data_IF_258605766855
#
_entry.id   IF_258605766855
#
_cell.length_a   1.000
_cell.length_b   1.000
_cell.length_c   1.000
_cell.angle_alpha   90.00
_cell.angle_beta   90.00
_cell.angle_gamma   90.00
#
_symmetry.space_group_name_H-M   'P 1'
#
loop_
_entity.id
_entity.type
_entity.pdbx_description
1 polymer ?
#
# COMPACT_ATOMS: atom_id res chain seq x y z
N UNK A 1 -25.29 -27.92 44.65
CA UNK A 1 -25.92 -26.72 44.21
C UNK A 1 -25.21 -25.42 43.28
N UNK A 2 -25.48 -25.75 41.85
CA UNK A 2 -24.70 -25.54 40.61
C UNK A 2 -24.43 -24.02 40.44
N UNK A 3 -23.53 -23.15 40.83
CA UNK A 3 -23.75 -21.94 40.22
C UNK A 3 -22.33 -21.98 39.05
N UNK A 4 -22.04 -22.95 38.48
CA UNK A 4 -20.68 -23.02 37.59
C UNK A 4 -21.15 -23.63 36.00
N UNK A 5 -21.60 -23.16 35.67
CA UNK A 5 -21.87 -23.17 33.96
C UNK A 5 -22.84 -22.18 33.52
N UNK A 6 -22.10 -21.20 33.62
CA UNK A 6 -22.43 -20.12 32.34
C UNK A 6 -21.02 -19.34 32.31
N UNK A 7 -19.90 -19.77 31.32
CA UNK A 7 -19.10 -19.05 30.92
C UNK A 7 -18.05 -19.79 30.11
N UNK A 8 -18.79 -20.54 29.42
CA UNK A 8 -17.48 -20.59 28.01
C UNK A 8 -18.33 -20.95 26.78
N UNK A 9 -18.85 -19.62 26.51
CA UNK A 9 -19.72 -19.56 24.72
C UNK A 9 -19.43 -18.37 24.25
N UNK A 10 -18.58 -17.46 24.66
CA UNK A 10 -18.28 -15.89 23.41
C UNK A 10 -17.12 -16.00 23.49
N UNK A 11 -16.00 -16.98 22.74
CA UNK A 11 -14.75 -17.06 22.63
C UNK A 11 -14.53 -17.84 20.83
N UNK A 12 -15.86 -18.29 20.48
CA UNK A 12 -15.88 -18.96 19.57
C UNK A 12 -16.82 -18.19 17.99
N UNK A 13 -17.12 -16.97 18.23
CA UNK A 13 -17.72 -16.65 17.25
C UNK A 13 -17.10 -15.31 16.56
N UNK A 14 -15.27 -15.06 16.87
CA UNK A 14 -14.46 -13.99 16.75
C UNK A 14 -13.71 -14.54 15.20
N UNK A 15 -13.85 -15.82 15.11
CA UNK A 15 -12.92 -16.35 13.73
C UNK A 15 -13.43 -16.76 12.69
N UNK A 16 -14.81 -16.39 12.83
CA UNK A 16 -15.46 -17.06 10.97
C UNK A 16 -15.51 -15.76 9.98
N UNK A 17 -14.92 -14.59 10.54
CA UNK A 17 -14.59 -13.60 9.82
C UNK A 17 -13.52 -12.95 9.01
N UNK A 18 -12.56 -14.38 9.35
CA UNK A 18 -11.38 -13.76 8.67
C UNK A 18 -11.38 -15.06 6.74
N UNK A 19 -12.43 -15.62 6.86
CA UNK A 19 -12.27 -16.27 5.97
C UNK A 19 -12.48 -16.24 4.44
N UNK A 20 -12.44 -14.64 4.02
CA UNK A 20 -12.67 -14.35 3.15
C UNK A 20 -11.59 -13.44 2.09
N UNK A 21 -10.17 -13.75 2.83
CA UNK A 21 -8.93 -12.99 2.00
C UNK A 21 -8.68 -14.28 1.09
N UNK A 22 -8.28 -13.64 -0.37
CA UNK A 22 -7.77 -14.87 -1.41
C UNK A 22 -6.93 -15.73 -0.87
N UNK A 23 -6.97 -17.35 -1.14
CA UNK A 23 -6.36 -17.97 -0.17
C UNK A 23 -4.20 -18.23 -0.31
N UNK A 24 -4.13 -16.99 -1.39
CA UNK A 24 -2.83 -16.91 -1.82
C UNK A 24 -1.82 -15.81 -0.52
N UNK A 25 -2.49 -14.96 0.04
CA UNK A 25 -1.78 -13.86 0.57
C UNK A 25 -1.27 -14.56 2.11
N UNK A 26 0.03 -14.90 2.25
CA UNK A 26 0.79 -14.71 4.23
C UNK A 26 0.87 -13.70 4.52
N UNK A 27 0.11 -13.56 5.49
CA UNK A 27 0.55 -12.61 6.38
C UNK A 27 2.33 -12.67 7.21
N UNK A 28 3.42 -12.04 7.01
CA UNK A 28 4.56 -12.03 7.60
C UNK A 28 5.01 -10.85 8.70
N UNK A 29 5.97 -10.70 9.11
CA UNK A 29 6.37 -10.19 9.79
C UNK A 29 7.52 -8.62 9.21
N UNK A 30 7.56 -7.66 9.44
CA UNK A 30 8.42 -6.51 9.21
C UNK A 30 9.60 -7.49 8.25
N UNK A 31 10.11 -7.79 9.55
CA UNK A 31 12.01 -8.28 9.04
C UNK A 31 11.72 -9.39 8.04
N UNK A 32 11.06 -9.68 7.47
CA UNK A 32 10.58 -10.95 6.33
C UNK A 32 10.85 -9.93 5.11
N UNK A 33 10.35 -8.51 5.16
CA UNK A 33 10.85 -7.99 4.10
C UNK A 33 11.85 -8.01 3.68
N UNK A 34 12.07 -7.94 1.59
CA UNK A 34 13.43 -7.67 1.16
C UNK A 34 13.87 -6.13 2.25
N UNK A 35 15.13 -6.36 2.60
CA UNK A 35 15.60 -4.95 3.06
C UNK A 35 15.68 -3.76 2.74
N UNK A 36 15.34 -3.97 1.35
CA UNK A 36 15.29 -2.56 0.02
C UNK A 36 14.07 -2.11 0.70
N UNK A 37 12.59 -2.96 0.83
CA UNK A 37 11.98 -2.30 0.81
C UNK A 37 11.56 -2.40 2.80
N UNK A 38 11.88 -2.75 3.55
CA UNK A 38 12.25 -1.93 5.20
C UNK A 38 13.05 -0.81 5.18
N UNK A 39 14.00 -0.40 4.61
CA UNK A 39 14.70 0.92 4.12
C UNK A 39 13.51 2.19 4.09
N UNK A 40 12.99 1.35 2.49
CA UNK A 40 12.06 2.23 2.11
C UNK A 40 11.17 2.82 3.10
N UNK A 41 10.32 2.00 3.84
CA UNK A 41 9.54 2.73 5.16
C UNK A 41 9.92 3.03 5.97
N UNK A 42 11.27 2.53 6.84
CA UNK A 42 11.84 3.45 7.69
C UNK A 42 11.86 4.84 7.08
N UNK A 43 12.68 4.98 5.64
CA UNK A 43 13.08 6.42 5.40
C UNK A 43 11.84 7.32 5.74
N UNK A 44 10.54 6.50 4.66
CA UNK A 44 9.77 7.51 4.30
C UNK A 44 8.74 7.45 4.93
N UNK A 45 8.45 6.89 5.77
CA UNK A 45 6.95 6.53 7.25
C UNK A 45 7.86 6.59 8.52
N UNK A 46 9.25 7.28 8.97
CA UNK A 46 9.31 6.99 9.99
C UNK A 46 8.41 7.44 11.66
N UNK A 47 7.42 7.99 11.28
CA UNK A 47 6.55 7.97 12.35
C UNK A 47 5.16 7.16 12.17
N UNK A 48 5.25 6.40 11.52
CA UNK A 48 3.83 5.55 11.04
C UNK A 48 4.63 4.15 11.98
N UNK A 49 3.58 3.60 12.17
CA UNK A 49 3.33 1.91 12.64
C UNK A 49 2.97 1.45 11.73
N UNK A 50 3.89 0.45 11.85
CA UNK A 50 3.12 -0.70 10.67
C UNK A 50 2.34 -1.87 11.26
N UNK A 51 1.28 -1.63 10.45
CA UNK A 51 -0.05 -2.50 10.78
C UNK A 51 -0.48 -3.84 11.32
N UNK A 52 0.39 -4.25 9.52
CA UNK A 52 0.44 -4.98 8.63
C UNK A 52 1.17 -5.85 7.63
N UNK A 53 2.34 -6.08 7.43
CA UNK A 53 3.02 -6.97 5.75
C UNK A 53 2.12 -8.65 5.35
N UNK A 54 1.98 -8.19 4.33
CA UNK A 54 1.46 -9.47 3.63
C UNK A 54 2.71 -9.46 2.72
N UNK A 55 2.93 -11.14 2.43
CA UNK A 55 3.33 -11.59 0.65
C UNK A 55 2.41 -12.65 0.18
N UNK A 56 2.24 -11.97 -1.10
CA UNK A 56 1.43 -12.53 -2.44
C UNK A 56 2.15 -13.79 -2.92
N UNK A 57 1.69 -14.43 -2.94
CA UNK A 57 2.28 -16.28 -3.33
C UNK A 57 0.90 -16.79 -4.80
N UNK A 58 2.21 -16.40 -5.80
CA UNK A 58 1.48 -17.11 -7.33
C UNK A 58 1.96 -18.48 -7.04
N UNK A 59 0.84 -19.42 -6.78
CA UNK A 59 0.50 -20.82 -5.92
C UNK A 59 1.45 -21.74 -7.28
N UNK A 60 0.90 -21.10 -8.34
CA UNK A 60 1.24 -22.36 -9.50
C UNK A 60 2.96 -22.16 -9.77
N UNK A 61 3.59 -21.34 -9.90
CA UNK A 61 4.96 -21.17 -9.61
C UNK A 61 5.74 -21.22 -8.83
N UNK A 62 5.20 -20.86 -7.35
CA UNK A 62 5.21 -21.26 -6.14
C UNK A 62 6.45 -20.12 -5.82
N UNK A 63 6.53 -18.99 -6.59
CA UNK A 63 7.04 -17.14 -6.03
C UNK A 63 6.36 -16.57 -5.50
N UNK A 64 7.08 -15.62 -4.99
CA UNK A 64 6.86 -14.11 -4.66
C UNK A 64 6.23 -13.28 -5.53
N UNK A 65 4.75 -13.02 -5.82
CA UNK A 65 4.59 -11.86 -6.79
C UNK A 65 4.77 -10.44 -6.22
N UNK A 66 4.67 -10.04 -5.00
CA UNK A 66 4.86 -9.03 -4.32
C UNK A 66 4.64 -8.92 -2.73
N UNK A 67 4.99 -7.64 -1.70
CA UNK A 67 4.40 -7.58 -0.77
C UNK A 67 3.47 -6.44 -0.51
N UNK A 68 2.91 -6.25 0.37
CA UNK A 68 1.94 -5.00 1.19
C UNK A 68 2.50 -5.03 2.03
N UNK A 69 2.77 -3.87 2.79
CA UNK A 69 2.76 -3.13 3.83
C UNK A 69 1.02 -1.76 4.00
N UNK A 70 0.74 -2.39 5.19
CA UNK A 70 -0.26 -1.56 5.52
C UNK A 70 0.32 -0.69 6.96
N UNK A 71 -0.13 0.70 6.93
CA UNK A 71 0.72 1.43 7.91
C UNK A 71 0.02 2.03 9.10
N UNK A 72 -0.01 2.10 10.09
CA UNK A 72 -1.35 2.88 10.73
C UNK A 72 -2.44 4.20 10.48
N UNK A 73 -1.76 5.30 9.75
CA UNK A 73 -2.19 6.01 9.26
C UNK A 73 -3.36 5.79 7.49
N UNK A 74 -3.72 4.65 6.97
CA UNK A 74 -4.26 4.27 6.03
C UNK A 74 -3.62 3.63 5.15
N UNK A 75 -2.08 4.21 4.94
CA UNK A 75 -1.42 4.18 3.57
C UNK A 75 -0.96 2.75 3.51
N UNK A 76 -1.24 1.89 2.20
CA UNK A 76 -0.60 1.11 2.10
C UNK A 76 0.88 1.04 0.52
N UNK A 77 1.43 0.26 0.82
CA UNK A 77 2.68 0.39 0.03
C UNK A 77 2.81 -1.39 -0.16
N UNK A 78 3.12 -0.98 -1.90
CA UNK A 78 3.11 -2.80 -2.16
C UNK A 78 4.63 -2.35 -3.11
N UNK A 79 4.91 -3.49 -2.70
CA UNK A 79 6.72 -3.89 -3.21
C UNK A 79 6.87 -5.04 -4.39
N UNK A 80 7.99 -4.42 -5.11
CA UNK A 80 8.23 -5.86 -5.83
C UNK A 80 8.73 -7.32 -5.47
N UNK A 81 9.31 -8.15 -5.60
CA UNK A 81 10.27 -9.22 -5.13
C UNK A 81 11.22 -9.07 -4.69
N UNK A 82 11.90 -7.46 -5.41
CA UNK A 82 13.18 -7.55 -5.06
C UNK A 82 13.26 -6.48 -4.40
N UNK A 83 12.31 -5.71 -3.55
CA UNK A 83 11.82 -4.32 -2.07
C UNK A 83 11.90 -3.38 -3.16
N UNK A 84 11.91 -3.27 -4.50
CA UNK A 84 11.20 -1.83 -5.06
C UNK A 84 9.68 -1.97 -4.79
N UNK A 85 9.13 -0.10 -4.52
CA UNK A 85 8.02 0.07 -4.37
C UNK A 85 7.01 0.59 -6.00
N UNK A 86 6.62 -0.24 -5.95
CA UNK A 86 5.00 -0.53 -6.94
C UNK A 86 4.00 0.35 -7.10
N UNK A 87 3.61 0.37 -6.21
CA UNK A 87 2.75 1.28 -5.66
C UNK A 87 2.15 2.06 -4.39
N UNK A 88 2.18 3.37 -3.92
CA UNK A 88 1.77 3.60 -2.76
C UNK A 88 0.52 4.17 -2.87
N UNK A 89 -0.45 3.46 -1.95
CA UNK A 89 -2.43 4.17 -1.79
C UNK A 89 -2.01 4.78 -0.78
N UNK A 90 -3.00 5.91 -0.78
CA UNK A 90 -3.47 6.54 1.02
C UNK A 90 -4.52 6.61 0.78
N UNK A 91 -5.37 6.61 1.92
CA UNK A 91 -6.57 6.94 2.07
C UNK A 91 -6.53 7.58 3.96
N UNK A 92 -6.61 9.17 3.18
CA UNK A 92 -6.58 10.00 4.47
C UNK A 92 -5.16 10.69 4.90
N UNK A 93 -4.18 10.20 4.53
CA UNK A 93 -2.83 11.17 4.52
C UNK A 93 -2.22 11.36 3.36
N UNK A 94 -1.74 12.32 3.51
CA UNK A 94 -0.84 12.58 2.36
C UNK A 94 0.81 11.86 1.76
N UNK A 95 0.87 11.44 0.47
CA UNK A 95 2.14 10.39 -0.15
C UNK A 95 3.10 11.73 0.47
N UNK A 96 4.23 11.06 1.13
CA UNK A 96 5.16 11.88 1.41
C UNK A 96 5.90 12.54 -0.11
N UNK A 97 6.18 13.44 -0.04
CA UNK A 97 6.58 14.53 -1.25
C UNK A 97 8.52 14.09 -1.18
N UNK A 98 8.82 13.27 -0.47
CA UNK A 98 10.40 12.30 -1.00
C UNK A 98 9.90 11.24 -1.92
N UNK A 99 8.91 11.12 -2.15
CA UNK A 99 8.41 9.61 -3.08
C UNK A 99 8.27 10.39 -4.21
N UNK A 100 7.59 11.43 -4.45
CA UNK A 100 6.89 11.94 -5.63
C UNK A 100 8.02 12.30 -6.27
N UNK A 101 8.30 11.40 -7.94
CA UNK A 101 8.98 12.90 -8.72
C UNK A 101 8.56 14.51 -9.03
N UNK A 102 10.21 15.37 -8.91
CA UNK A 102 9.17 16.80 -8.99
C UNK A 102 8.53 17.10 -9.57
N UNK A 103 8.66 16.45 -10.87
CA UNK A 103 7.83 17.27 -11.97
C UNK A 103 6.19 16.78 -11.99
N UNK A 104 6.27 15.78 -11.37
CA UNK A 104 4.82 15.72 -11.07
C UNK A 104 3.84 16.20 -10.02
N UNK A 105 4.91 16.57 -9.02
CA UNK A 105 4.33 17.23 -7.86
C UNK A 105 4.32 18.94 -8.50
N UNK A 106 5.36 19.29 -8.99
CA UNK A 106 5.03 20.73 -9.67
C UNK A 106 4.06 20.85 -11.30
N UNK A 107 3.43 19.95 -11.29
CA UNK A 107 2.41 19.47 -12.12
C UNK A 107 1.12 19.76 -11.75
N UNK A 108 1.09 19.07 -10.51
CA UNK A 108 -0.27 18.99 -9.64
C UNK A 108 -0.49 20.45 -8.95
N UNK A 109 0.62 20.94 -8.65
CA UNK A 109 0.68 22.12 -7.60
C UNK A 109 -0.08 23.17 -8.32
N UNK A 110 0.50 22.95 -9.75
CA UNK A 110 0.04 24.07 -10.74
C UNK A 110 -1.07 24.21 -11.74
N UNK A 111 -1.59 22.52 -11.91
CA UNK A 111 -2.94 22.38 -12.89
C UNK A 111 -3.85 22.24 -11.26
N UNK A 112 -3.68 21.58 -11.03
CA UNK A 112 -4.89 20.73 -9.59
C UNK A 112 -4.40 21.12 -8.02
N UNK A 113 -4.35 22.76 -8.11
CA UNK A 113 -3.86 23.30 -6.81
C UNK A 113 -4.71 22.53 -5.70
N UNK A 114 -6.09 22.19 -5.68
CA UNK A 114 -7.11 22.01 -4.66
C UNK A 114 -7.16 20.29 -4.47
N UNK A 115 -6.47 19.89 -5.32
CA UNK A 115 -6.35 18.26 -4.81
C UNK A 115 -5.30 17.64 -4.66
N UNK A 116 -4.96 16.57 -3.82
CA UNK A 116 -4.04 15.95 -3.17
C UNK A 116 -3.77 14.79 -3.90
N UNK A 117 -2.22 13.95 -3.91
CA UNK A 117 -2.09 12.85 -4.85
C UNK A 117 -2.52 11.58 -3.66
N UNK A 118 -3.32 10.95 -3.51
CA UNK A 118 -3.57 9.90 -2.74
C UNK A 118 -3.31 8.45 -3.50
N UNK A 119 -2.82 8.12 -4.94
CA UNK A 119 -2.17 7.21 -5.24
C UNK A 119 -1.33 7.70 -6.31
N UNK A 120 0.12 6.43 -6.35
CA UNK A 120 0.94 6.93 -7.36
C UNK A 120 1.67 5.18 -7.36
N UNK A 121 1.88 5.07 -8.78
CA UNK A 121 1.93 3.28 -9.10
C UNK A 121 2.93 3.78 -10.41
N UNK A 122 3.91 3.12 -10.03
CA UNK A 122 5.06 2.50 -11.53
C UNK A 122 4.84 1.94 -12.32
N UNK A 123 4.53 2.42 -13.61
CA UNK A 123 4.34 1.60 -15.03
C UNK A 123 5.33 1.50 -15.39
N UNK A 124 5.22 0.56 -16.75
CA UNK A 124 6.46 0.78 -17.77
C UNK A 124 6.31 1.78 -18.63
N UNK A 125 5.82 2.94 -18.78
CA UNK A 125 6.40 4.32 -19.05
C UNK A 125 6.67 5.59 -18.49
N UNK A 126 6.37 5.09 -16.63
CA UNK A 126 6.94 6.16 -16.04
C UNK A 126 5.91 5.90 -14.81
N UNK A 127 4.58 6.40 -14.54
CA UNK A 127 4.06 6.65 -13.61
C UNK A 127 2.39 7.23 -14.06
N UNK A 128 1.46 6.19 -13.13
CA UNK A 128 -0.08 6.94 -13.15
C UNK A 128 -0.16 7.33 -11.88
N UNK A 129 -1.02 8.80 -11.34
CA UNK A 129 -1.58 9.04 -10.30
C UNK A 129 -2.92 9.81 -10.23
N UNK A 130 -3.21 8.54 -9.15
CA UNK A 130 -4.42 9.35 -9.15
C UNK A 130 -4.55 10.26 -8.01
N UNK A 131 -5.83 11.77 -8.03
CA UNK A 131 -5.99 12.62 -7.56
C UNK A 131 -6.99 12.53 -7.08
N UNK A 132 -7.28 12.94 -5.29
CA UNK A 132 -8.75 13.84 -5.23
C UNK A 132 -9.63 14.26 -5.82
N UNK A 133 -11.05 13.15 -5.69
CA UNK A 133 -11.60 13.78 -7.30
C UNK A 133 -11.42 12.91 -8.16
N UNK A 134 -11.13 11.94 -8.14
CA UNK A 134 -11.07 10.55 -9.05
C UNK A 134 -10.66 11.07 -10.39
N UNK A 135 -9.55 11.88 -10.43
CA UNK A 135 -8.81 12.26 -11.91
C UNK A 135 -7.17 11.77 -11.21
N UNK A 136 -7.32 10.78 -12.71
CA UNK A 136 -6.28 10.51 -13.21
C UNK A 136 -5.43 10.70 -13.89
N UNK A 137 -3.99 10.67 -13.67
CA UNK A 137 -3.24 11.39 -14.46
C UNK A 137 -1.86 10.65 -15.00
N UNK A 138 -1.33 10.45 -15.78
CA UNK A 138 -0.18 9.57 -16.60
C UNK A 138 1.01 10.66 -17.20
N UNK A 139 2.09 10.16 -16.14
CA UNK A 139 3.63 10.74 -16.25
C UNK A 139 4.73 9.70 -17.01
N UNK A 140 5.30 10.28 -17.73
CA UNK A 140 6.83 9.42 -17.90
C UNK A 140 7.41 9.20 -16.89
N UNK A 141 8.32 8.23 -17.38
CA UNK A 141 9.43 7.73 -16.18
C UNK A 141 10.33 9.09 -15.82
N UNK A 142 10.87 10.48 -16.53
CA UNK A 142 10.65 11.62 -16.29
C UNK A 142 10.02 12.63 -15.62
N UNK A 143 8.58 12.17 -15.17
CA UNK A 143 8.01 13.18 -14.05
C UNK A 143 6.85 14.15 -15.23
N UNK A 144 7.41 13.84 -16.62
CA UNK A 144 6.89 14.99 -17.89
C UNK A 144 5.33 14.38 -17.79
N UNK A 145 4.09 15.49 -17.80
CA UNK A 145 2.81 14.47 -17.93
C UNK A 145 2.57 14.20 -19.24
N UNK A 146 1.65 13.21 -19.48
CA UNK A 146 1.60 12.52 -20.57
C UNK A 146 0.18 12.91 -20.99
N UNK A 147 -1.19 12.67 -20.35
CA UNK A 147 -2.40 12.51 -20.19
C UNK A 147 -2.93 12.30 -19.50
N UNK A 148 -4.80 13.00 -19.28
CA UNK A 148 -5.18 12.27 -18.05
C UNK A 148 -5.91 11.32 -18.79
N UNK A 149 -6.08 9.93 -17.84
CA UNK A 149 -6.38 8.69 -18.26
C UNK A 149 -7.92 8.89 -17.69
N UNK A 150 -8.54 8.80 -18.50
CA UNK A 150 -10.35 8.70 -18.91
C UNK A 150 -10.43 7.53 -18.66
#
# INVERSE_FOLDING_TARGET
MNRFRKMVTVVTALFAMQAAMAQDDVQITFDKLPAKAQSFVKTHFPKEEVASVWKDIEIEMLRVEDYTVALSNGTKVEFLPNGEWKEIKSRGSEIPASIIPSGIRDYVKKHYASSTIKDIKKKRYGYEVELTGDIDLEFNSKGKFLRVDD
#
